data_IF_061669233527
#
_entry.id   IF_061669233527
#
_cell.length_a   1.000
_cell.length_b   1.000
_cell.length_c   1.000
_cell.angle_alpha   90.00
_cell.angle_beta   90.00
_cell.angle_gamma   90.00
#
_symmetry.space_group_name_H-M   'P 1'
#
loop_
_entity.id
_entity.type
_entity.pdbx_description
1 polymer ?
#
# COMPACT_ATOMS: atom_id res chain seq x y z
N UNK A 1 28.92 -23.08 -11.33
CA UNK A 1 28.34 -22.68 -10.15
C UNK A 1 26.41 -23.12 -10.39
N UNK A 2 26.10 -24.28 -9.89
CA UNK A 2 24.79 -24.57 -10.41
C UNK A 2 23.64 -23.66 -9.12
N UNK A 3 22.60 -23.37 -9.80
CA UNK A 3 21.89 -22.42 -8.90
C UNK A 3 20.39 -23.66 -8.62
N UNK A 4 20.11 -23.04 -7.31
CA UNK A 4 19.07 -23.97 -7.27
C UNK A 4 18.32 -23.19 -6.67
N UNK A 5 16.66 -23.60 -7.38
CA UNK A 5 15.73 -22.64 -7.40
C UNK A 5 14.94 -23.08 -6.14
N UNK A 6 14.90 -22.20 -5.12
CA UNK A 6 13.94 -22.79 -3.75
C UNK A 6 12.58 -23.40 -3.68
N UNK A 7 12.22 -22.05 -4.02
CA UNK A 7 10.89 -21.95 -4.82
C UNK A 7 10.45 -23.25 -5.44
N UNK A 8 10.91 -23.92 -6.05
CA UNK A 8 10.63 -25.10 -6.30
C UNK A 8 9.97 -26.54 -4.56
N UNK A 9 10.90 -26.08 -3.82
CA UNK A 9 10.89 -27.37 -2.39
C UNK A 9 10.05 -26.27 -1.54
N UNK A 10 9.83 -25.03 -1.34
CA UNK A 10 9.46 -24.11 -0.51
C UNK A 10 8.91 -23.59 -0.69
N UNK A 11 7.60 -23.63 -0.18
CA UNK A 11 6.33 -22.68 -0.68
C UNK A 11 6.81 -20.90 -0.03
N UNK A 12 7.07 -20.15 -1.03
CA UNK A 12 7.18 -18.98 -0.39
C UNK A 12 6.00 -18.26 0.51
N UNK A 13 6.20 -17.79 1.78
CA UNK A 13 5.31 -17.19 2.37
C UNK A 13 6.01 -15.44 3.28
N UNK A 14 5.42 -14.64 3.03
CA UNK A 14 6.28 -13.96 3.73
C UNK A 14 5.96 -13.76 5.51
N UNK A 15 4.70 -14.06 5.72
CA UNK A 15 4.40 -13.97 7.34
C UNK A 15 5.50 -15.12 8.12
N UNK A 16 5.04 -16.51 7.42
CA UNK A 16 5.94 -17.72 8.04
C UNK A 16 7.94 -17.20 7.95
N UNK A 17 8.27 -16.55 6.63
CA UNK A 17 9.54 -15.98 6.70
C UNK A 17 9.59 -14.40 8.10
N UNK A 18 8.89 -14.26 7.94
CA UNK A 18 8.79 -12.99 9.08
C UNK A 18 8.73 -13.71 10.60
N UNK A 19 8.38 -15.06 10.55
CA UNK A 19 8.02 -15.29 11.95
C UNK A 19 9.72 -16.07 12.11
N UNK A 20 10.27 -16.33 11.24
CA UNK A 20 12.02 -17.09 11.28
C UNK A 20 12.44 -15.83 11.07
N UNK A 21 12.67 -14.75 10.70
CA UNK A 21 13.45 -14.31 10.88
C UNK A 21 13.43 -13.21 11.93
N UNK A 22 12.38 -13.01 12.94
CA UNK A 22 12.09 -12.83 14.01
C UNK A 22 12.88 -13.47 15.04
N UNK A 23 12.59 -14.59 15.24
CA UNK A 23 13.57 -15.93 15.89
C UNK A 23 14.83 -15.88 15.87
N UNK A 24 15.62 -14.98 14.71
CA UNK A 24 16.73 -15.17 14.64
C UNK A 24 16.80 -13.22 14.50
N UNK A 25 16.35 -12.72 15.30
CA UNK A 25 16.90 -11.20 15.96
C UNK A 25 16.07 -10.01 14.76
N UNK A 26 15.06 -10.28 13.91
CA UNK A 26 14.65 -9.28 12.93
C UNK A 26 13.06 -8.71 13.71
N UNK A 27 13.49 -6.70 13.80
CA UNK A 27 12.84 -6.58 14.61
C UNK A 27 11.65 -5.91 13.45
N UNK A 28 10.52 -6.63 13.72
CA UNK A 28 9.73 -5.93 12.55
C UNK A 28 9.27 -4.26 13.08
N UNK A 29 8.45 -3.37 12.10
CA UNK A 29 7.58 -1.97 12.24
C UNK A 29 6.83 -2.26 13.25
N UNK A 30 6.97 -1.24 14.19
CA UNK A 30 5.64 -1.26 15.79
C UNK A 30 4.74 -0.97 15.82
N UNK A 31 4.33 -0.63 14.47
CA UNK A 31 3.13 -0.88 13.60
C UNK A 31 2.27 -0.96 12.54
N UNK A 32 1.01 -1.51 12.19
CA UNK A 32 0.76 -1.46 10.88
C UNK A 32 1.68 -0.42 9.66
N UNK A 33 2.42 -0.91 8.79
CA UNK A 33 2.99 -0.35 7.45
C UNK A 33 1.63 0.58 6.92
N UNK A 34 2.30 2.01 6.91
CA UNK A 34 0.91 2.64 6.43
C UNK A 34 0.77 1.86 4.66
N UNK A 35 -0.81 2.23 4.37
CA UNK A 35 -1.29 1.54 2.95
C UNK A 35 -1.16 -0.30 2.79
N UNK A 36 -0.72 -0.93 4.32
CA UNK A 36 -0.73 -2.46 4.18
C UNK A 36 -1.69 -2.93 5.49
N UNK A 37 -1.73 -4.53 5.78
CA UNK A 37 -2.26 -4.74 6.52
C UNK A 37 -1.63 -5.53 7.62
N UNK A 38 0.05 -5.63 6.93
CA UNK A 38 1.12 -6.10 7.81
C UNK A 38 2.45 -5.21 8.08
N UNK A 39 3.37 -5.56 9.22
CA UNK A 39 4.29 -4.48 9.88
C UNK A 39 5.92 -5.35 9.48
N UNK A 40 5.99 -6.61 8.67
CA UNK A 40 6.77 -7.17 8.30
C UNK A 40 7.65 -6.87 6.86
N UNK A 41 6.82 -6.34 6.12
CA UNK A 41 6.89 -5.75 4.64
C UNK A 41 7.18 -4.34 4.15
N UNK A 42 8.73 -4.38 3.22
CA UNK A 42 8.43 -3.32 2.54
C UNK A 42 9.26 -1.69 3.91
N UNK A 43 10.60 -2.60 4.74
CA UNK A 43 10.70 -1.97 6.07
C UNK A 43 12.01 -0.89 5.40
N UNK A 44 12.52 -1.27 4.30
CA UNK A 44 13.33 -0.51 4.29
C UNK A 44 13.44 0.47 3.35
N UNK A 45 12.74 1.32 2.82
CA UNK A 45 12.68 2.05 1.86
C UNK A 45 11.57 2.78 1.80
N UNK A 46 11.78 4.13 1.91
CA UNK A 46 10.29 5.28 2.39
C UNK A 46 9.40 5.49 0.87
N UNK A 47 10.05 5.51 0.08
CA UNK A 47 9.10 5.40 -1.46
C UNK A 47 8.41 4.88 -1.88
N UNK A 48 8.60 3.32 -0.88
CA UNK A 48 7.65 2.49 -1.18
C UNK A 48 5.83 2.86 -0.75
N UNK A 49 6.07 3.76 -0.05
CA UNK A 49 4.28 4.29 0.44
C UNK A 49 3.92 4.93 -0.94
N UNK A 50 4.92 5.56 -1.54
CA UNK A 50 4.23 6.52 -2.78
C UNK A 50 3.95 5.49 -3.96
N UNK A 51 4.97 4.84 -3.93
CA UNK A 51 4.77 3.66 -4.85
C UNK A 51 3.39 2.65 -5.22
N UNK A 52 3.31 2.32 -3.62
CA UNK A 52 1.78 1.35 -2.88
C UNK A 52 0.61 2.71 -3.99
N UNK A 53 0.56 3.61 -3.60
CA UNK A 53 -0.31 4.68 -3.78
C UNK A 53 -0.60 5.35 -5.09
N UNK A 54 0.63 5.15 -5.97
CA UNK A 54 0.81 5.83 -7.51
C UNK A 54 -0.49 4.35 -7.93
N UNK A 55 0.08 2.79 -7.74
CA UNK A 55 -1.10 1.42 -8.00
C UNK A 55 -2.57 1.81 -7.57
N UNK A 56 -2.88 2.32 -6.65
CA UNK A 56 -4.18 2.66 -6.12
C UNK A 56 -4.35 3.54 -7.52
N UNK A 57 -4.08 5.05 -7.48
CA UNK A 57 -3.91 6.09 -8.44
C UNK A 57 -4.74 5.27 -9.75
N UNK A 58 -3.88 4.34 -9.97
CA UNK A 58 -4.27 3.97 -11.81
C UNK A 58 -5.45 2.48 -11.61
N UNK A 59 -5.30 1.95 -10.46
CA UNK A 59 -6.21 0.27 -10.39
C UNK A 59 -7.18 0.36 -9.76
N UNK A 60 -7.17 1.04 -8.59
CA UNK A 60 -8.38 1.27 -7.39
C UNK A 60 -7.58 0.69 -6.61
N UNK A 61 -7.00 -0.37 -6.17
CA UNK A 61 -6.43 -1.33 -5.33
C UNK A 61 -4.94 -0.87 -4.98
N UNK A 62 -4.46 -1.29 -3.81
CA UNK A 62 -2.95 -1.26 -3.33
C UNK A 62 -2.51 -2.78 -2.34
N UNK A 63 -1.42 -1.99 -1.29
CA UNK A 63 -0.52 -2.70 -1.21
C UNK A 63 -1.90 -4.03 -0.29
N UNK A 64 -2.77 -2.94 0.45
CA UNK A 64 -3.64 -4.02 1.53
C UNK A 64 -4.44 -4.70 1.21
N UNK A 65 -4.98 -4.71 -0.13
CA UNK A 65 -5.65 -5.87 -1.57
C UNK A 65 -4.83 -6.52 -1.56
N UNK A 66 -3.41 -6.61 -1.78
CA UNK A 66 -2.40 -7.56 -2.49
C UNK A 66 -2.57 -8.80 -1.43
N UNK A 67 -2.25 -7.86 0.40
CA UNK A 67 -1.91 -8.86 0.79
C UNK A 67 -2.92 -9.25 1.65
N UNK A 68 -3.91 -8.73 1.92
CA UNK A 68 -5.51 -9.13 2.33
C UNK A 68 -6.04 -10.37 1.30
N UNK A 69 -5.69 -10.16 -0.20
CA UNK A 69 -6.12 -11.42 -1.18
C UNK A 69 -5.20 -12.46 -0.44
N UNK A 70 -3.98 -12.19 -0.69
CA UNK A 70 -3.08 -13.56 0.30
C UNK A 70 -3.38 -14.30 1.07
N UNK A 71 -3.65 -13.39 2.41
CA UNK A 71 -4.48 -14.36 3.72
C UNK A 71 -5.54 -15.36 3.36
N UNK A 72 -6.32 -14.61 2.38
CA UNK A 72 -7.50 -15.07 2.19
C UNK A 72 -7.34 -16.41 1.49
N UNK A 73 -6.71 -16.61 0.39
CA UNK A 73 -6.38 -17.58 -0.41
C UNK A 73 -5.82 -18.42 0.48
N UNK A 74 -4.95 -18.17 1.17
CA UNK A 74 -4.00 -18.69 2.62
C UNK A 74 -5.04 -19.46 3.71
N UNK A 75 -6.59 -19.00 3.75
CA UNK A 75 -7.41 -19.54 4.79
C UNK A 75 -7.37 -18.66 5.83
N UNK A 76 -6.38 -17.64 5.71
CA UNK A 76 -6.21 -17.60 7.45
C UNK A 76 -6.85 -16.07 7.93
N UNK A 77 -7.57 -15.69 6.53
CA UNK A 77 -9.26 -15.21 7.18
C UNK A 77 -10.08 -14.98 6.45
N UNK A 78 -11.27 -14.23 6.73
CA UNK A 78 -12.33 -14.89 5.87
C UNK A 78 -12.59 -13.41 5.22
N UNK A 79 -13.11 -13.64 4.07
CA UNK A 79 -13.48 -12.56 2.99
C UNK A 79 -13.94 -11.07 3.55
N UNK A 80 -14.81 -11.33 4.78
CA UNK A 80 -15.48 -10.61 5.37
C UNK A 80 -14.10 -9.79 6.06
N UNK A 81 -13.40 -9.96 6.85
CA UNK A 81 -12.29 -9.48 7.18
C UNK A 81 -11.24 -9.08 6.43
N UNK A 82 -10.86 -9.46 5.17
CA UNK A 82 -10.07 -9.23 4.32
C UNK A 82 -11.01 -7.60 3.49
N UNK A 83 -12.44 -7.75 3.61
CA UNK A 83 -13.12 -6.06 3.06
C UNK A 83 -13.02 -5.35 4.25
N UNK A 84 -12.96 -5.58 5.00
CA UNK A 84 -12.76 -4.87 6.49
C UNK A 84 -11.38 -3.88 6.47
N UNK A 85 -10.01 -4.58 6.46
CA UNK A 85 -8.98 -4.43 6.21
C UNK A 85 -8.83 -3.57 5.26
N UNK A 86 -9.23 -3.94 3.61
CA UNK A 86 -8.69 -3.22 2.40
C UNK A 86 -9.52 -1.99 2.80
N UNK A 87 -10.58 -1.80 3.22
CA UNK A 87 -11.30 -0.43 3.23
C UNK A 87 -10.91 0.53 4.32
N UNK A 88 -10.08 -0.26 5.11
CA UNK A 88 -9.53 0.77 5.60
C UNK A 88 -8.25 0.96 5.85
N UNK A 89 -6.93 0.34 5.03
CA UNK A 89 -6.11 0.71 4.60
C UNK A 89 -6.07 1.21 3.26
N UNK A 90 -6.18 0.69 2.41
CA UNK A 90 -6.45 1.20 1.07
C UNK A 90 -6.60 2.62 0.22
N UNK A 91 -5.86 3.01 -0.38
CA UNK A 91 -6.31 4.09 -1.14
C UNK A 91 -6.12 5.74 0.05
N UNK A 92 -5.20 5.41 1.79
CA UNK A 92 -5.15 6.45 2.35
C UNK A 92 -4.15 7.09 1.76
N UNK A 93 -4.11 8.63 1.31
CA UNK A 93 -2.96 9.44 1.50
C UNK A 93 -1.85 9.50 1.84
N UNK A 94 -0.55 8.91 1.65
CA UNK A 94 0.59 9.22 2.25
C UNK A 94 1.00 9.92 2.86
N UNK A 95 0.58 10.50 4.06
CA UNK A 95 1.18 11.78 4.47
C UNK A 95 2.15 11.90 5.33
N UNK A 96 2.56 9.66 5.83
CA UNK A 96 4.39 9.47 6.07
C UNK A 96 4.02 8.13 5.62
N UNK A 97 5.80 7.37 5.86
CA UNK A 97 5.70 6.03 6.20
C UNK A 97 6.65 5.66 6.44
N UNK A 98 6.92 4.57 7.47
CA UNK A 98 7.79 4.29 8.26
C UNK A 98 8.24 5.47 9.43
N UNK A 99 7.36 6.57 9.43
CA UNK A 99 7.77 7.34 10.66
C UNK A 99 8.46 8.57 9.82
N UNK A 100 8.83 8.80 8.10
CA UNK A 100 9.31 9.44 7.99
C UNK A 100 7.93 10.11 7.25
N UNK A 101 7.79 11.86 7.18
CA UNK A 101 7.16 12.33 6.59
C UNK A 101 7.09 12.82 5.28
N UNK A 102 5.84 12.57 4.31
CA UNK A 102 6.09 13.01 2.59
C UNK A 102 6.78 13.48 2.59
N UNK A 103 6.44 15.32 2.73
CA UNK A 103 7.75 16.26 2.66
C UNK A 103 9.22 15.96 2.97
N UNK A 104 9.53 14.68 3.51
CA UNK A 104 10.90 14.76 3.66
C UNK A 104 11.22 13.75 2.20
N UNK A 105 10.43 12.75 2.27
CA UNK A 105 10.55 11.74 1.34
C UNK A 105 10.70 12.19 -0.16
N UNK A 106 10.21 13.55 -0.34
CA UNK A 106 9.77 14.28 -1.48
C UNK A 106 11.16 15.45 -1.50
N UNK A 107 11.52 15.97 -0.60
CA UNK A 107 12.83 16.90 -0.37
C UNK A 107 14.57 16.27 -1.08
N UNK A 108 14.97 15.23 -1.15
CA UNK A 108 15.77 14.62 -2.16
C UNK A 108 15.33 14.96 -3.90
N UNK A 109 13.85 14.89 -3.90
CA UNK A 109 13.49 15.19 -5.06
C UNK A 109 13.32 16.68 -5.72
N UNK A 110 13.91 17.47 -4.82
CA UNK A 110 13.21 18.80 -4.92
C UNK A 110 12.10 19.25 -4.86
N UNK A 111 11.36 18.16 -4.53
CA UNK A 111 9.83 18.16 -4.69
C UNK A 111 8.57 18.88 -3.88
N UNK A 112 7.56 19.43 -3.76
CA UNK A 112 6.94 20.19 -2.84
C UNK A 112 5.33 18.82 -2.41
N UNK A 113 4.93 18.71 -1.88
CA UNK A 113 3.85 18.29 -1.42
C UNK A 113 2.61 18.50 -2.69
N UNK A 114 2.15 20.17 -2.54
CA UNK A 114 1.92 20.72 -3.48
C UNK A 114 1.98 20.02 -4.78
N UNK A 115 3.00 20.04 -5.39
CA UNK A 115 3.60 19.93 -6.82
C UNK A 115 2.97 17.97 -6.62
N UNK A 116 3.58 16.98 -5.59
CA UNK A 116 3.40 15.93 -5.97
C UNK A 116 2.09 15.88 -5.59
N UNK A 117 1.30 16.17 -4.98
CA UNK A 117 -0.61 16.26 -5.56
C UNK A 117 -0.76 16.44 -6.77
N UNK A 118 -0.23 17.65 -7.27
CA UNK A 118 -0.68 17.98 -8.67
C UNK A 118 -0.36 16.65 -9.79
N UNK A 119 0.89 16.01 -9.54
CA UNK A 119 1.70 15.05 -10.43
C UNK A 119 -0.08 13.95 -10.52
N UNK A 120 0.26 13.57 -9.09
CA UNK A 120 -0.71 12.40 -8.69
C UNK A 120 -2.24 12.80 -9.24
N UNK A 121 -2.82 14.36 -9.35
CA UNK A 121 -4.02 14.08 -9.68
C UNK A 121 -3.94 14.33 -11.22
N UNK A 122 -2.77 14.49 -12.28
CA UNK A 122 -2.74 14.07 -13.51
C UNK A 122 -3.21 13.25 -14.03
N UNK A 123 -2.15 12.01 -13.27
CA UNK A 123 -2.10 10.69 -13.41
C UNK A 123 -3.42 9.62 -13.19
N UNK A 124 -4.42 9.98 -12.34
CA UNK A 124 -5.10 9.44 -11.72
C UNK A 124 -6.29 8.86 -12.71
N UNK A 125 -6.64 7.42 -12.59
CA UNK A 125 -7.83 7.19 -13.32
C UNK A 125 -8.77 7.57 -13.21
N UNK A 126 -9.75 8.98 -14.02
CA UNK A 126 -10.86 9.47 -13.35
C UNK A 126 -12.07 8.34 -13.71
N UNK A 127 -12.02 7.25 -14.24
CA UNK A 127 -13.17 6.49 -14.72
C UNK A 127 -13.31 5.48 -12.94
N UNK A 128 -12.21 5.53 -12.54
CA UNK A 128 -12.64 4.57 -11.07
C UNK A 128 -13.16 6.08 -9.64
N UNK A 129 -12.68 7.01 -9.81
CA UNK A 129 -12.62 7.77 -8.53
C UNK A 129 -13.89 8.81 -8.87
N UNK A 130 -14.79 9.12 -8.09
CA UNK A 130 -15.61 10.05 -8.26
C UNK A 130 -14.86 11.61 -8.46
N UNK A 131 -15.50 12.47 -9.64
CA UNK A 131 -15.14 13.46 -9.91
C UNK A 131 -16.45 14.68 -10.00
N UNK A 132 -15.95 16.02 -9.67
CA UNK A 132 -16.58 16.73 -9.92
C UNK A 132 -17.50 17.17 -11.04
N UNK A 133 -18.38 17.80 -12.11
CA UNK A 133 -18.79 18.61 -13.16
C UNK A 133 -17.54 19.28 -14.02
N UNK A 134 -16.69 19.19 -13.22
CA UNK A 134 -15.66 20.12 -13.88
C UNK A 134 -14.20 19.28 -14.30
N UNK A 135 -14.98 17.83 -13.94
CA UNK A 135 -14.02 16.61 -13.83
C UNK A 135 -12.88 16.25 -13.34
N UNK A 136 -12.72 17.73 -12.51
CA UNK A 136 -11.70 17.42 -10.57
C UNK A 136 -11.88 16.16 -9.96
N UNK A 137 -11.23 15.69 -9.75
CA UNK A 137 -11.28 14.48 -8.52
C UNK A 137 -12.01 15.19 -7.34
N UNK A 138 -12.27 14.59 -6.45
CA UNK A 138 -13.41 14.60 -5.43
C UNK A 138 -12.56 13.94 -3.95
N UNK A 139 -11.94 14.65 -3.33
CA UNK A 139 -11.53 14.34 -2.12
C UNK A 139 -11.82 14.44 -1.00
N UNK A 140 -11.49 13.50 0.26
CA UNK A 140 -11.80 13.92 1.45
C UNK A 140 -10.98 15.25 1.69
N UNK A 141 -11.43 15.82 3.25
CA UNK A 141 -10.44 15.95 4.17
C UNK A 141 -9.08 15.56 4.57
N UNK A 142 -8.61 14.67 3.97
CA UNK A 142 -7.26 13.98 4.33
C UNK A 142 -6.86 14.10 2.82
N UNK A 143 -7.18 14.24 2.17
CA UNK A 143 -6.93 14.14 0.18
C UNK A 143 -7.25 12.51 0.29
N UNK A 144 -7.68 12.26 0.68
CA UNK A 144 -8.44 10.70 0.36
C UNK A 144 -9.15 11.07 -1.03
N UNK A 145 -9.08 10.01 -2.17
CA UNK A 145 -10.20 9.75 -3.21
C UNK A 145 -11.41 8.95 -2.80
N UNK A 146 -12.43 9.78 -3.53
CA UNK A 146 -13.66 8.53 -3.37
C UNK A 146 -13.59 7.70 -4.65
N UNK A 147 -13.89 6.16 -4.56
CA UNK A 147 -13.94 5.26 -5.48
C UNK A 147 -15.32 5.13 -5.67
N UNK A 148 -15.56 5.13 -6.83
CA UNK A 148 -17.07 5.03 -7.47
C UNK A 148 -17.69 3.53 -7.22
N UNK A 149 -16.81 2.50 -6.79
CA UNK A 149 -16.85 0.97 -6.82
C UNK A 149 -16.50 0.65 -5.35
N UNK A 150 -17.14 -0.09 -4.76
CA UNK A 150 -15.97 -0.79 -3.51
C UNK A 150 -16.32 -2.12 -3.72
N UNK A 151 -15.28 -2.98 -2.82
CA UNK A 151 -15.29 -4.16 -3.01
C UNK A 151 -16.58 -4.48 -2.12
N UNK A 152 -17.07 -6.06 -2.36
CA UNK A 152 -18.38 -6.48 -1.98
C UNK A 152 -17.99 -7.93 -1.20
#
# INVERSE_FOLDING_TARGET
MTGLFLGYYIPWDGYSNALIAQANGFATYDKTVEGSVVNYENLDNHQTGIHDYFKYLKFGFGRATDIACLHLRRGRITRKDAIEMVNRHDGKFTWEYLGKSLEKILAPLEMTVDEFVKICDRFTNKKIFKTDAKGNLVKDKYLNLIKLVNPE
#
